data_IF_426403607772
#
_entry.id   IF_426403607772
#
_cell.length_a   1.000
_cell.length_b   1.000
_cell.length_c   1.000
_cell.angle_alpha   90.00
_cell.angle_beta   90.00
_cell.angle_gamma   90.00
#
_symmetry.space_group_name_H-M   'P 1'
#
loop_
_entity.id
_entity.type
_entity.pdbx_description
1 polymer ?
#
# COMPACT_ATOMS: atom_id res chain seq x y z
N UNK A 1 -10.70 21.70 -1.30
CA UNK A 1 -10.96 21.48 0.47
C UNK A 1 -9.18 21.05 0.26
N UNK A 2 -8.22 21.38 1.39
CA UNK A 2 -7.20 20.53 1.36
C UNK A 2 -7.66 19.45 2.32
N UNK A 3 -6.76 18.60 1.87
CA UNK A 3 -7.25 16.85 1.99
C UNK A 3 -6.04 17.25 3.44
N UNK A 4 -5.02 17.68 3.48
CA UNK A 4 -4.17 17.69 5.09
C UNK A 4 -4.83 18.13 6.00
N UNK A 5 -5.96 18.80 5.38
CA UNK A 5 -7.01 19.39 6.90
C UNK A 5 -7.79 18.46 7.20
N UNK A 6 -7.95 17.70 7.16
CA UNK A 6 -8.76 16.36 6.74
C UNK A 6 -7.89 15.12 7.74
N UNK A 7 -7.19 15.13 7.46
CA UNK A 7 -5.70 14.07 7.83
C UNK A 7 -5.81 14.69 9.14
N UNK A 8 -5.75 13.57 10.29
CA UNK A 8 -5.38 13.57 11.99
C UNK A 8 -4.00 13.81 11.85
N UNK A 9 -3.52 15.08 12.42
CA UNK A 9 -2.09 15.21 12.68
C UNK A 9 -0.89 14.04 12.83
N UNK A 10 -1.55 12.97 14.01
CA UNK A 10 -0.74 11.98 14.15
C UNK A 10 -0.33 10.90 12.66
N UNK A 11 -0.65 10.68 12.02
CA UNK A 11 -1.06 10.13 10.43
C UNK A 11 -0.45 11.05 9.80
N UNK A 12 -0.39 12.47 9.46
CA UNK A 12 -0.01 12.78 8.78
C UNK A 12 1.52 13.33 8.91
N UNK A 13 2.36 13.14 9.81
CA UNK A 13 3.36 12.86 10.49
C UNK A 13 4.33 11.68 10.21
N UNK A 14 3.31 10.88 10.23
CA UNK A 14 3.75 9.43 9.97
C UNK A 14 4.78 9.41 9.06
N UNK A 15 5.91 8.48 8.76
CA UNK A 15 7.14 8.10 8.58
C UNK A 15 6.24 6.83 7.57
N UNK A 16 6.40 6.56 6.22
CA UNK A 16 5.64 5.31 5.55
C UNK A 16 7.07 4.69 5.86
N UNK A 17 6.21 3.02 6.02
CA UNK A 17 7.32 2.14 6.33
C UNK A 17 8.21 2.28 4.81
N UNK A 18 9.57 1.75 5.01
CA UNK A 18 9.90 1.32 3.57
C UNK A 18 10.50 0.17 4.35
N UNK A 19 10.39 -0.78 2.86
CA UNK A 19 11.51 -1.88 3.16
C UNK A 19 12.75 -1.93 2.28
N UNK A 20 13.63 -2.38 2.21
CA UNK A 20 14.92 -3.07 1.20
C UNK A 20 14.28 -3.01 0.36
N UNK A 21 13.50 -3.89 -0.29
CA UNK A 21 12.95 -4.31 -1.92
C UNK A 21 12.42 -2.90 -2.73
N UNK A 22 12.10 -1.73 -1.81
CA UNK A 22 11.72 -0.76 -2.24
C UNK A 22 12.84 0.22 -2.96
N UNK A 23 13.80 -0.19 -2.09
CA UNK A 23 15.30 0.56 -2.51
C UNK A 23 16.16 0.10 -3.34
N UNK A 24 15.67 -1.35 -3.95
CA UNK A 24 16.33 -2.03 -4.98
C UNK A 24 15.46 -1.61 -6.35
N UNK A 25 16.37 -1.30 -7.02
CA UNK A 25 16.38 -0.87 -8.23
C UNK A 25 16.05 -1.97 -9.26
N UNK A 26 16.29 -3.14 -9.09
CA UNK A 26 16.73 -4.74 -9.81
C UNK A 26 18.12 -4.86 -10.40
N UNK A 27 18.30 -5.85 -10.92
CA UNK A 27 19.35 -6.52 -11.63
C UNK A 27 19.62 -7.88 -11.08
N UNK A 28 20.91 -8.43 -11.49
CA UNK A 28 21.37 -9.83 -10.82
C UNK A 28 21.79 -9.55 -9.40
N UNK A 29 21.37 -9.57 -8.80
CA UNK A 29 21.53 -9.65 -7.10
C UNK A 29 20.57 -11.11 -6.62
N UNK A 30 21.39 -11.65 -5.83
CA UNK A 30 20.85 -12.72 -4.07
C UNK A 30 20.20 -12.02 -3.42
N UNK A 31 18.90 -12.31 -3.57
CA UNK A 31 18.38 -11.23 -2.76
C UNK A 31 18.08 -12.22 -0.83
N UNK A 32 19.04 -11.46 0.62
CA UNK A 32 18.49 -12.26 1.17
C UNK A 32 17.85 -10.86 2.88
N UNK A 33 16.94 -10.14 2.04
CA UNK A 33 16.56 -9.26 2.59
C UNK A 33 15.08 -9.63 3.24
N UNK A 34 14.06 -10.83 2.74
CA UNK A 34 13.45 -11.25 3.57
C UNK A 34 13.37 -12.74 3.50
N UNK A 35 12.46 -13.63 4.67
CA UNK A 35 11.92 -14.65 4.46
C UNK A 35 11.29 -15.66 3.72
N UNK A 36 11.84 -15.75 2.61
CA UNK A 36 11.01 -16.17 1.26
C UNK A 36 11.23 -17.62 1.39
N UNK A 37 10.30 -18.34 0.67
CA UNK A 37 10.55 -19.74 0.16
C UNK A 37 11.56 -19.76 -1.00
N UNK A 38 12.99 -20.14 -0.51
CA UNK A 38 13.87 -20.93 -1.78
C UNK A 38 13.72 -20.97 -2.85
N UNK A 39 12.38 -22.40 -3.04
CA UNK A 39 11.95 -22.46 -4.24
C UNK A 39 11.16 -21.62 -5.02
N UNK A 40 11.94 -21.98 -6.55
CA UNK A 40 10.82 -20.85 -7.41
C UNK A 40 9.14 -21.90 -7.35
N UNK A 41 8.41 -21.32 -7.10
CA UNK A 41 7.03 -21.74 -7.45
C UNK A 41 6.24 -20.96 -8.11
N UNK A 42 7.01 -19.74 -8.75
CA UNK A 42 6.15 -18.94 -9.43
C UNK A 42 5.52 -17.37 -8.59
N UNK A 43 5.34 -18.11 -7.55
CA UNK A 43 4.57 -17.08 -6.08
C UNK A 43 5.26 -17.29 -4.98
N UNK A 44 6.94 -17.49 -4.97
CA UNK A 44 7.14 -17.86 -3.52
C UNK A 44 7.84 -16.60 -2.89
N UNK A 45 7.85 -15.36 -3.92
CA UNK A 45 8.45 -14.18 -3.56
C UNK A 45 7.15 -12.89 -3.01
N UNK A 46 7.88 -12.39 -2.16
CA UNK A 46 7.02 -11.49 -0.91
C UNK A 46 6.28 -10.51 -2.64
N UNK A 47 5.12 -10.10 -2.39
CA UNK A 47 4.39 -9.32 -3.59
C UNK A 47 5.09 -7.92 -3.30
N UNK A 48 4.99 -7.13 -4.14
CA UNK A 48 4.76 -5.56 -4.45
C UNK A 48 3.70 -4.79 -3.16
N UNK A 49 4.62 -4.48 -2.13
CA UNK A 49 3.71 -3.48 -1.32
C UNK A 49 2.57 -2.67 -1.44
N UNK A 50 3.30 -1.86 -3.26
CA UNK A 50 1.88 -1.27 -3.94
C UNK A 50 1.39 -1.69 -4.66
N UNK A 51 1.44 -2.92 -4.81
CA UNK A 51 0.48 -3.27 -6.21
C UNK A 51 0.45 -2.87 -7.51
N UNK A 52 1.51 -2.74 -7.36
CA UNK A 52 1.86 -1.45 -9.30
C UNK A 52 1.15 -2.01 -10.25
N UNK A 53 1.52 -3.24 -10.18
CA UNK A 53 0.95 -4.16 -12.07
C UNK A 53 -0.17 -4.54 -11.58
N UNK A 54 -0.97 -4.62 -10.51
CA UNK A 54 -2.31 -5.06 -10.72
C UNK A 54 -3.26 -3.91 -10.59
N UNK A 55 -2.50 -2.19 -9.78
CA UNK A 55 -3.16 -1.12 -10.37
C UNK A 55 -3.42 -0.58 -11.51
N UNK A 56 -2.20 -0.92 -12.36
CA UNK A 56 -1.96 -0.58 -14.16
C UNK A 56 -3.67 -1.33 -14.59
N UNK A 57 -3.52 -2.85 -14.34
CA UNK A 57 -4.77 -3.31 -14.79
C UNK A 57 -5.69 -2.70 -14.26
N UNK A 58 -6.22 -2.59 -12.90
CA UNK A 58 -7.57 -2.04 -12.41
C UNK A 58 -7.90 -0.81 -12.78
N UNK A 59 -6.93 0.19 -13.24
CA UNK A 59 -6.86 1.49 -13.61
C UNK A 59 -7.54 1.83 -15.09
N UNK A 60 -7.27 0.94 -15.86
CA UNK A 60 -7.38 0.36 -17.12
C UNK A 60 -8.24 -0.29 -17.44
N UNK A 61 -9.06 -0.99 -16.69
CA UNK A 61 -10.28 -1.83 -16.83
C UNK A 61 -11.61 -0.95 -16.03
N UNK A 62 -11.03 -0.07 -15.17
CA UNK A 62 -12.19 0.84 -14.58
C UNK A 62 -12.65 2.50 -15.24
N UNK A 63 -11.25 2.58 -15.94
CA UNK A 63 -11.16 3.61 -16.18
C UNK A 63 -10.89 4.99 -15.52
N UNK A 64 -9.89 4.89 -14.26
CA UNK A 64 -9.41 5.58 -13.33
C UNK A 64 -7.97 5.65 -13.31
N UNK A 65 -7.92 6.58 -12.95
CA UNK A 65 -5.98 7.16 -12.23
C UNK A 65 -5.80 5.90 -11.65
N UNK A 66 -4.61 5.62 -11.43
CA UNK A 66 -3.73 4.62 -10.22
C UNK A 66 -4.08 5.77 -8.82
N UNK A 67 -3.67 6.60 -9.09
CA UNK A 67 -3.58 8.17 -7.71
C UNK A 67 -4.15 7.69 -7.04
N UNK A 68 -6.14 7.32 -7.51
CA UNK A 68 -7.33 7.70 -7.54
C UNK A 68 -7.58 5.67 -6.63
N UNK A 69 -6.74 5.23 -6.47
CA UNK A 69 -7.01 3.64 -6.22
C UNK A 69 -6.24 3.49 -5.09
N UNK A 70 -7.27 2.85 -4.09
CA UNK A 70 -6.39 2.16 -2.70
C UNK A 70 -6.99 0.66 -2.79
N UNK A 71 -6.02 -0.64 -2.50
CA UNK A 71 -6.40 -1.80 -2.51
C UNK A 71 -6.27 -2.39 -1.23
N UNK A 72 -6.82 -2.97 -0.83
CA UNK A 72 -6.91 -3.90 0.16
C UNK A 72 -7.58 -5.13 0.37
N UNK A 73 -7.34 -5.93 1.59
CA UNK A 73 -7.92 -7.45 1.62
C UNK A 73 -9.26 -7.08 2.44
N UNK A 74 -10.43 -6.90 1.46
CA UNK A 74 -11.30 -6.82 1.40
C UNK A 74 -12.07 -5.44 1.97
N UNK A 75 -13.15 -4.54 1.71
CA UNK A 75 -14.16 -3.58 2.38
C UNK A 75 -13.76 -3.49 3.24
N UNK A 76 -13.33 -3.95 4.83
CA UNK A 76 -13.97 -3.46 6.05
C UNK A 76 -12.23 -2.66 6.32
N UNK A 77 -11.19 -3.29 5.49
CA UNK A 77 -9.71 -2.74 6.12
C UNK A 77 -9.72 -1.35 5.98
N UNK A 78 -10.18 -1.48 4.32
CA UNK A 78 -10.50 0.14 4.01
C UNK A 78 -11.07 1.19 4.14
N UNK A 79 -12.36 0.26 4.73
CA UNK A 79 -13.61 1.56 5.68
C UNK A 79 -12.93 2.06 7.18
N UNK A 80 -11.74 0.58 7.84
CA UNK A 80 -11.42 0.80 9.17
C UNK A 80 -9.72 1.92 8.53
N UNK A 81 -8.96 1.56 7.55
CA UNK A 81 -7.89 2.47 7.11
C UNK A 81 -8.73 3.84 7.37
N UNK A 82 -9.87 4.33 6.19
CA UNK A 82 -10.46 5.55 6.00
C UNK A 82 -10.48 6.51 7.60
N UNK A 83 -11.42 5.61 8.20
CA UNK A 83 -12.08 6.05 9.87
C UNK A 83 -10.62 6.14 10.55
N UNK A 84 -9.89 5.10 10.62
CA UNK A 84 -8.02 5.77 11.13
C UNK A 84 -7.69 6.88 10.78
N UNK A 85 -7.76 7.25 9.70
CA UNK A 85 -6.92 8.43 9.11
C UNK A 85 -7.43 9.28 9.13
N UNK A 86 -9.04 10.02 9.04
CA UNK A 86 -9.68 11.35 9.25
C UNK A 86 -10.63 11.11 10.11
N UNK A 87 -10.78 10.36 11.20
CA UNK A 87 -11.29 10.30 12.44
C UNK A 87 -10.71 10.46 13.65
N UNK A 88 -11.15 11.35 14.64
CA UNK A 88 -9.89 11.61 15.95
C UNK A 88 -11.17 10.52 17.06
N UNK A 89 -10.29 9.75 17.56
CA UNK A 89 -11.06 8.84 18.84
C UNK A 89 -12.66 9.19 19.54
N UNK A 90 -12.54 10.65 19.81
CA UNK A 90 -13.89 10.95 20.42
C UNK A 90 -14.98 11.22 19.57
N UNK A 91 -14.77 11.30 18.02
CA UNK A 91 -15.51 11.56 16.65
C UNK A 91 -16.36 9.91 16.84
N UNK A 92 -17.92 10.41 16.49
CA UNK A 92 -18.95 9.60 16.20
C UNK A 92 -19.02 9.18 14.69
N UNK A 93 -18.60 8.34 14.21
CA UNK A 93 -18.48 7.78 12.71
C UNK A 93 -20.24 7.44 12.06
#
# INVERSE_FOLDING_TARGET
MEIEKLIRKNIWELQPYSCAREEYEGGQAILLDANENPFDTGVNRYPDPYQRELKKELARLKEVKVDHMILGNGSDELIDLLIRSFCEPAEAV
#
